data_IF_503917211114
#
_entry.id   IF_503917211114
#
_cell.length_a   1.000
_cell.length_b   1.000
_cell.length_c   1.000
_cell.angle_alpha   90.00
_cell.angle_beta   90.00
_cell.angle_gamma   90.00
#
_symmetry.space_group_name_H-M   'P 1'
#
loop_
_entity.id
_entity.type
_entity.pdbx_description
1 polymer ?
#
# COMPACT_ATOMS: atom_id res chain seq x y z
N UNK A 1 0.19 17.27 1.43
CA UNK A 1 -1.15 17.34 1.09
C UNK A 1 -2.01 18.16 1.50
N UNK A 2 -2.75 19.06 1.39
CA UNK A 2 -4.14 19.90 1.91
C UNK A 2 -5.21 19.01 1.66
N UNK A 3 -6.06 19.64 2.00
CA UNK A 3 -7.40 18.75 2.16
C UNK A 3 -7.94 20.15 0.38
N UNK A 4 -7.40 20.81 -0.28
CA UNK A 4 -7.44 22.05 -0.94
C UNK A 4 -6.71 21.39 -2.53
N UNK A 5 -5.96 20.32 -1.85
CA UNK A 5 -5.51 19.59 -2.99
C UNK A 5 -6.38 18.60 -3.54
N UNK A 6 -7.20 18.04 -2.65
CA UNK A 6 -8.06 17.55 -3.31
C UNK A 6 -9.54 18.07 -3.86
N UNK A 7 -9.32 19.39 -4.19
CA UNK A 7 -10.60 19.79 -4.47
C UNK A 7 -10.95 19.62 -6.12
N UNK A 8 -9.47 19.40 -6.60
CA UNK A 8 -9.64 18.95 -8.36
C UNK A 8 -10.07 18.05 -9.06
N UNK A 9 -10.16 16.17 -7.69
CA UNK A 9 -10.58 15.17 -7.80
C UNK A 9 -12.25 15.13 -8.39
N UNK A 10 -12.65 14.25 -9.13
CA UNK A 10 -13.63 14.40 -9.11
C UNK A 10 -14.73 13.52 -7.99
N UNK A 11 -14.69 13.16 -7.19
CA UNK A 11 -15.24 12.90 -5.86
C UNK A 11 -15.73 13.67 -5.22
N UNK A 12 -14.68 14.95 -5.14
CA UNK A 12 -15.04 16.16 -4.49
C UNK A 12 -16.20 16.74 -4.63
N UNK A 13 -16.75 16.96 -5.71
CA UNK A 13 -18.16 17.61 -6.05
C UNK A 13 -19.02 16.72 -5.76
N UNK A 14 -18.69 15.24 -6.39
CA UNK A 14 -19.63 13.96 -6.31
C UNK A 14 -19.93 13.83 -4.74
N UNK A 15 -18.99 13.73 -3.76
CA UNK A 15 -19.31 13.57 -2.37
C UNK A 15 -20.05 15.00 -1.52
N UNK A 16 -20.06 16.09 -2.08
CA UNK A 16 -20.22 17.07 -1.61
C UNK A 16 -19.42 18.05 -0.31
N UNK A 17 -18.15 17.33 -0.62
CA UNK A 17 -17.19 17.34 0.63
C UNK A 17 -17.44 18.67 0.68
N UNK A 18 -17.11 19.92 -0.28
CA UNK A 18 -17.33 20.98 0.49
C UNK A 18 -17.92 21.77 1.33
N UNK A 19 -19.20 21.01 1.48
CA UNK A 19 -20.50 21.47 2.58
C UNK A 19 -19.89 20.50 3.98
N UNK A 20 -18.80 19.29 3.85
CA UNK A 20 -19.07 18.85 5.13
C UNK A 20 -17.68 19.37 5.91
N UNK A 21 -16.96 20.20 5.27
CA UNK A 21 -16.01 20.82 5.63
C UNK A 21 -16.26 22.75 5.60
N UNK A 22 -17.00 22.94 5.45
CA UNK A 22 -17.67 24.45 5.18
C UNK A 22 -17.19 24.88 6.86
N UNK A 23 -17.56 24.14 7.84
CA UNK A 23 -17.73 24.62 9.16
C UNK A 23 -16.30 24.33 9.82
N UNK A 24 -15.50 23.38 9.26
CA UNK A 24 -14.26 23.29 9.99
C UNK A 24 -12.89 24.02 9.11
N UNK A 25 -12.22 23.93 10.00
CA UNK A 25 -11.08 25.09 9.66
C UNK A 25 -10.17 23.80 8.99
N UNK A 26 -8.92 24.93 7.99
CA UNK A 26 -8.19 24.16 7.53
C UNK A 26 -6.71 23.59 8.35
N UNK A 27 -6.71 23.72 9.23
CA UNK A 27 -5.87 23.24 10.98
C UNK A 27 -6.68 22.40 11.49
N UNK A 28 -8.18 22.37 11.19
CA UNK A 28 -8.47 21.08 12.31
C UNK A 28 -8.18 19.83 12.04
N UNK A 29 -7.79 19.23 12.87
CA UNK A 29 -7.46 17.56 12.61
C UNK A 29 -9.02 17.31 12.16
N UNK A 30 -10.11 17.61 13.04
CA UNK A 30 -11.57 17.34 12.57
C UNK A 30 -12.01 17.44 11.09
N UNK A 31 -11.64 18.23 10.31
CA UNK A 31 -11.83 18.60 8.96
C UNK A 31 -11.04 17.20 8.25
N UNK A 32 -9.91 16.99 8.47
CA UNK A 32 -8.83 16.21 7.93
C UNK A 32 -9.33 14.47 8.12
N UNK A 33 -9.80 14.05 9.23
CA UNK A 33 -10.45 13.06 9.76
C UNK A 33 -12.19 13.04 9.08
N UNK A 34 -12.97 14.09 9.09
CA UNK A 34 -14.04 14.08 8.01
C UNK A 34 -13.76 13.66 6.94
N UNK A 35 -13.20 14.13 6.33
CA UNK A 35 -12.81 14.22 4.22
C UNK A 35 -12.53 12.42 4.28
N UNK A 36 -11.46 11.89 5.54
CA UNK A 36 -10.87 10.53 5.18
C UNK A 36 -11.93 9.80 5.49
N UNK A 37 -12.54 9.90 6.68
CA UNK A 37 -13.92 8.63 6.43
C UNK A 37 -14.62 9.05 5.53
N UNK A 38 -15.37 10.10 4.75
CA UNK A 38 -16.20 10.46 3.78
C UNK A 38 -15.50 9.50 2.55
N UNK A 39 -14.09 9.26 2.16
CA UNK A 39 -13.67 8.95 1.24
C UNK A 39 -13.85 7.20 1.61
N UNK A 40 -13.53 7.04 2.86
CA UNK A 40 -13.70 5.71 3.22
C UNK A 40 -15.08 5.32 2.91
N UNK A 41 -16.12 6.07 3.33
CA UNK A 41 -17.68 5.25 3.15
C UNK A 41 -17.89 5.03 1.87
N UNK A 42 -17.27 5.86 0.85
CA UNK A 42 -17.46 5.96 -0.63
C UNK A 42 -17.13 5.26 -1.05
N UNK A 43 -16.22 4.59 -0.88
CA UNK A 43 -15.04 3.20 -1.31
C UNK A 43 -15.93 1.82 -1.28
N UNK A 44 -15.59 1.81 0.23
CA UNK A 44 -15.98 0.84 0.64
C UNK A 44 -17.48 0.57 0.32
N UNK A 45 -18.00 1.42 0.26
CA UNK A 45 -19.86 1.20 0.12
C UNK A 45 -20.12 0.89 -1.09
N UNK A 46 -19.44 1.13 -1.97
CA UNK A 46 -19.25 1.04 -3.29
C UNK A 46 -18.88 -0.59 -3.57
N UNK A 47 -17.61 -1.00 -3.07
CA UNK A 47 -16.76 -1.95 -3.39
C UNK A 47 -17.84 -3.05 -2.66
N UNK A 48 -18.68 -3.04 -1.23
CA UNK A 48 -19.52 -3.98 -0.79
C UNK A 48 -20.59 -4.15 -1.29
N UNK A 49 -21.29 -3.07 -2.34
CA UNK A 49 -22.51 -3.06 -2.91
C UNK A 49 -22.51 -4.19 -4.24
N UNK A 50 -20.86 -3.22 -5.20
CA UNK A 50 -20.53 -4.36 -6.86
C UNK A 50 -20.04 -5.46 -6.24
N UNK A 51 -19.57 -5.95 -5.48
CA UNK A 51 -19.28 -7.28 -5.05
C UNK A 51 -20.49 -7.98 -5.31
N UNK A 52 -21.25 -7.27 -4.54
CA UNK A 52 -22.72 -8.49 -3.91
C UNK A 52 -23.29 -8.39 -5.01
N UNK A 53 -23.60 -7.25 -5.98
CA UNK A 53 -24.50 -7.12 -7.40
C UNK A 53 -23.60 -8.16 -8.26
N UNK A 54 -22.06 -8.90 -8.42
CA UNK A 54 -21.46 -9.41 -8.81
C UNK A 54 -21.20 -10.96 -8.61
N UNK A 55 -21.67 -11.07 -7.52
CA UNK A 55 -21.59 -12.50 -6.74
C UNK A 55 -23.26 -12.79 -7.23
N UNK A 56 -24.30 -12.00 -7.51
CA UNK A 56 -25.73 -12.26 -7.70
C UNK A 56 -25.59 -12.55 -9.19
N UNK A 57 -24.84 -11.61 -10.21
CA UNK A 57 -25.13 -11.61 -11.51
C UNK A 57 -24.46 -13.01 -11.92
N UNK A 58 -23.25 -13.51 -11.83
CA UNK A 58 -22.75 -14.41 -11.34
C UNK A 58 -23.21 -16.43 -10.95
N UNK A 59 -24.44 -15.73 -10.51
CA UNK A 59 -24.71 -16.81 -9.91
C UNK A 59 -24.01 -17.48 -8.54
N UNK A 60 -23.28 -16.86 -7.82
CA UNK A 60 -22.22 -17.52 -6.86
C UNK A 60 -23.00 -18.14 -5.50
N UNK A 61 -22.99 -19.38 -5.17
CA UNK A 61 -23.16 -19.96 -4.25
C UNK A 61 -22.37 -20.50 -3.19
N UNK A 62 -21.65 -20.93 -3.44
CA UNK A 62 -20.29 -21.75 -3.14
C UNK A 62 -18.93 -21.45 -3.92
N UNK A 63 -17.82 -21.49 -2.58
CA UNK A 63 -16.42 -20.85 -2.81
C UNK A 63 -15.78 -21.67 -4.12
N UNK A 64 -16.62 -23.02 -4.59
CA UNK A 64 -15.97 -23.29 -5.80
C UNK A 64 -16.35 -22.79 -6.89
N UNK A 65 -17.90 -22.38 -6.92
CA UNK A 65 -17.76 -21.07 -7.82
C UNK A 65 -17.25 -19.99 -7.95
N UNK A 66 -16.88 -19.52 -6.84
CA UNK A 66 -15.91 -18.02 -6.49
C UNK A 66 -14.47 -18.72 -7.94
N UNK A 67 -13.88 -19.89 -7.15
CA UNK A 67 -12.71 -20.16 -7.83
C UNK A 67 -12.95 -20.51 -9.71
N UNK A 68 -14.06 -20.81 -10.25
CA UNK A 68 -14.28 -21.23 -11.36
C UNK A 68 -14.93 -19.75 -11.90
N UNK A 69 -15.63 -18.98 -11.37
CA UNK A 69 -15.66 -17.80 -12.06
C UNK A 69 -14.30 -16.91 -12.75
N UNK A 70 -14.08 -16.32 -14.08
CA UNK A 70 -13.24 -15.84 -14.51
C UNK A 70 -12.98 -14.65 -14.47
N UNK A 71 -14.40 -13.69 -13.60
CA UNK A 71 -14.27 -12.22 -13.42
C UNK A 71 -13.89 -11.83 -12.08
N UNK A 72 -13.49 -10.69 -11.81
CA UNK A 72 -13.17 -10.53 -10.36
C UNK A 72 -14.29 -10.16 -9.74
N UNK A 73 -14.71 -11.20 -9.02
CA UNK A 73 -16.42 -10.66 -8.41
C UNK A 73 -15.69 -9.47 -7.22
N UNK A 74 -14.75 -9.17 -6.51
CA UNK A 74 -14.70 -7.96 -5.78
C UNK A 74 -13.90 -7.01 -6.30
N UNK A 75 -14.45 -6.07 -6.64
CA UNK A 75 -14.13 -4.57 -6.67
C UNK A 75 -14.78 -3.60 -7.03
N UNK A 76 -14.29 -2.47 -7.16
CA UNK A 76 -15.34 -0.96 -7.48
C UNK A 76 -16.66 -1.02 -8.98
N UNK A 77 -17.57 -0.49 -8.74
CA UNK A 77 -17.73 -0.04 -10.50
C UNK A 77 -17.09 0.46 -11.17
N UNK A 78 -17.57 0.11 -12.06
CA UNK A 78 -17.05 0.89 -13.46
C UNK A 78 -16.78 2.86 -12.78
N UNK A 79 -17.54 3.30 -12.44
CA UNK A 79 -17.57 4.55 -12.56
C UNK A 79 -16.69 4.85 -11.07
N UNK A 80 -16.52 4.24 -9.81
CA UNK A 80 -15.88 4.32 -8.85
C UNK A 80 -14.62 3.86 -9.29
N UNK A 81 -13.92 3.10 -10.39
CA UNK A 81 -12.66 2.46 -10.19
C UNK A 81 -11.91 3.44 -10.87
N UNK A 82 -12.70 4.26 -11.56
CA UNK A 82 -12.34 5.98 -12.53
C UNK A 82 -12.12 6.60 -11.42
N UNK A 83 -12.90 7.09 -10.28
CA UNK A 83 -12.77 8.24 -9.49
C UNK A 83 -11.13 7.43 -8.39
N UNK A 84 -11.24 6.15 -8.09
CA UNK A 84 -10.46 5.68 -7.38
C UNK A 84 -8.75 5.67 -7.76
N UNK A 85 -8.85 5.59 -9.23
CA UNK A 85 -7.99 5.48 -9.94
C UNK A 85 -7.07 7.02 -10.01
N UNK A 86 -8.39 8.17 -10.26
CA UNK A 86 -7.68 9.58 -10.17
C UNK A 86 -6.96 9.73 -8.67
N UNK A 87 -7.54 9.22 -8.07
CA UNK A 87 -7.06 9.58 -6.37
C UNK A 87 -5.59 8.77 -6.55
N UNK A 88 -5.99 7.59 -6.38
CA UNK A 88 -4.11 6.85 -6.71
C UNK A 88 -3.47 7.54 -7.79
N UNK A 89 -3.59 8.12 -8.62
CA UNK A 89 -2.90 9.06 -9.75
C UNK A 89 -2.45 10.01 -8.94
N UNK A 90 -3.28 10.81 -8.44
CA UNK A 90 -2.64 12.29 -7.62
C UNK A 90 -2.35 11.94 -6.36
N UNK A 91 -2.44 11.18 -5.38
CA UNK A 91 -1.54 11.00 -4.43
C UNK A 91 -0.21 10.11 -5.40
N UNK A 92 -0.20 9.30 -5.99
CA UNK A 92 1.62 9.20 -6.52
C UNK A 92 2.28 10.41 -7.11
N UNK A 93 1.43 11.35 -7.86
CA UNK A 93 2.38 12.20 -8.22
C UNK A 93 2.57 13.59 -7.02
N UNK A 94 1.95 13.77 -5.58
CA UNK A 94 2.12 14.52 -4.73
C UNK A 94 2.71 14.12 -3.45
N UNK A 95 2.27 12.63 -3.03
CA UNK A 95 2.77 12.06 -1.92
C UNK A 95 4.09 11.43 -2.75
N UNK A 96 4.14 10.14 -3.59
CA UNK A 96 5.24 9.35 -3.33
C UNK A 96 6.51 9.70 -4.36
N UNK A 97 5.91 10.88 -5.49
CA UNK A 97 6.84 11.66 -6.17
C UNK A 97 7.75 12.83 -5.50
N UNK A 98 7.37 12.94 -4.06
CA UNK A 98 8.10 14.12 -3.70
C UNK A 98 9.58 13.55 -3.38
N UNK A 99 10.57 14.59 -3.39
CA UNK A 99 12.07 14.77 -3.81
C UNK A 99 12.61 13.72 -1.87
N UNK A 100 12.40 13.89 -1.19
CA UNK A 100 12.63 13.32 0.37
C UNK A 100 11.88 12.52 -0.06
N UNK A 101 11.08 11.68 -0.49
CA UNK A 101 10.63 10.13 -0.34
C UNK A 101 11.58 9.56 -1.52
N UNK A 102 11.95 9.99 -2.38
CA UNK A 102 12.27 9.32 -3.71
C UNK A 102 14.00 8.97 -3.16
N UNK A 103 14.60 10.38 -2.02
CA UNK A 103 15.70 10.06 -1.41
C UNK A 103 15.69 9.05 -0.31
N UNK A 104 14.89 8.92 0.17
CA UNK A 104 14.92 7.66 1.10
C UNK A 104 14.22 6.43 0.64
N UNK A 105 14.11 6.07 -0.61
CA UNK A 105 13.74 4.99 -1.51
C UNK A 105 15.36 4.80 -1.89
N UNK A 106 15.88 5.81 -2.22
CA UNK A 106 17.21 5.60 -2.80
C UNK A 106 18.33 4.83 -1.82
N UNK A 107 18.14 5.72 -0.14
CA UNK A 107 18.86 4.96 0.78
C UNK A 107 18.48 4.00 1.08
N UNK A 108 17.11 3.57 1.55
CA UNK A 108 16.58 2.18 1.37
C UNK A 108 17.71 0.96 0.80
N UNK A 109 17.31 1.61 -0.77
CA UNK A 109 18.11 0.64 -1.60
C UNK A 109 19.11 -0.04 -1.50
N UNK A 110 20.20 1.40 -0.64
CA UNK A 110 21.65 1.08 -0.90
C UNK A 110 21.78 0.53 0.57
N UNK A 111 20.83 0.53 1.40
CA UNK A 111 20.80 -0.12 2.81
C UNK A 111 20.80 -2.01 2.35
N UNK A 112 19.93 -2.03 1.48
CA UNK A 112 19.21 -3.61 1.09
C UNK A 112 20.57 -4.39 0.32
N UNK A 113 21.14 -3.38 -0.54
CA UNK A 113 22.47 -3.86 -1.14
C UNK A 113 23.17 -4.45 -0.62
N UNK A 114 24.02 -3.79 0.15
CA UNK A 114 24.66 -3.70 1.24
C UNK A 114 24.87 -4.73 2.07
N UNK A 115 23.98 -4.98 2.94
CA UNK A 115 22.88 -6.07 3.86
C UNK A 115 22.81 -7.45 2.90
N UNK A 116 22.89 -7.31 1.86
CA UNK A 116 22.37 -8.34 0.81
C UNK A 116 23.99 -9.22 0.42
N UNK A 117 24.44 -7.98 -0.12
CA UNK A 117 25.95 -8.57 -0.60
C UNK A 117 26.64 -8.95 0.34
N UNK A 118 26.80 -8.30 1.50
CA UNK A 118 28.05 -8.83 3.07
C UNK A 118 27.46 -10.30 3.36
N UNK A 119 25.89 -10.39 3.17
CA UNK A 119 25.57 -11.86 3.45
C UNK A 119 25.58 -12.66 2.81
N UNK A 120 25.55 -12.29 1.64
CA UNK A 120 26.27 -13.22 0.37
C UNK A 120 27.51 -13.42 0.19
N UNK A 121 28.57 -12.70 0.14
CA UNK A 121 29.90 -12.68 0.89
C UNK A 121 30.16 -13.84 2.31
N UNK A 122 29.54 -13.38 3.44
CA UNK A 122 29.39 -14.17 4.51
C UNK A 122 28.11 -14.21 4.88
N UNK A 123 28.41 -15.72 5.07
CA UNK A 123 26.75 -16.18 5.68
C UNK A 123 26.99 -16.80 7.05
N UNK A 124 27.46 -17.12 7.41
CA UNK A 124 28.14 -17.18 8.86
C UNK A 124 27.59 -15.47 9.71
N UNK A 125 27.38 -14.60 9.55
CA UNK A 125 26.79 -13.12 9.67
C UNK A 125 25.24 -13.91 9.87
N UNK A 126 24.73 -14.77 9.15
CA UNK A 126 23.27 -14.76 9.38
C UNK A 126 23.07 -15.49 10.65
N UNK A 127 22.16 -14.89 11.29
CA UNK A 127 21.37 -15.66 12.77
C UNK A 127 21.32 -17.33 12.53
N UNK A 128 21.15 -18.17 13.87
CA UNK A 128 21.18 -19.73 13.59
C UNK A 128 19.93 -19.83 12.94
N UNK A 129 19.19 -19.55 13.01
CA UNK A 129 17.85 -19.87 12.09
C UNK A 129 18.01 -20.01 10.38
N UNK A 130 18.11 -19.24 10.15
CA UNK A 130 18.65 -18.39 8.76
C UNK A 130 19.24 -19.48 8.67
N UNK A 131 20.75 -19.75 9.49
CA UNK A 131 22.09 -20.02 8.40
C UNK A 131 21.66 -21.70 8.34
N UNK A 132 20.71 -22.46 10.04
CA UNK A 132 20.35 -23.68 9.51
C UNK A 132 19.75 -23.99 7.83
N UNK A 133 18.89 -22.89 7.21
CA UNK A 133 18.35 -23.36 6.50
C UNK A 133 18.64 -23.50 5.12
N UNK A 134 19.90 -23.03 4.91
CA UNK A 134 21.25 -23.17 4.51
C UNK A 134 21.16 -24.56 3.59
N UNK A 135 21.10 -25.59 4.67
CA UNK A 135 21.22 -26.87 3.90
C UNK A 135 20.08 -27.47 3.19
N UNK A 136 19.59 -26.89 3.08
CA UNK A 136 17.86 -27.00 2.28
C UNK A 136 17.47 -26.23 1.85
N UNK A 137 17.89 -24.97 1.34
CA UNK A 137 17.51 -24.10 0.39
C UNK A 137 18.18 -23.53 -0.15
N UNK A 138 18.59 -22.51 -1.43
CA UNK A 138 19.01 -21.38 -1.86
C UNK A 138 19.71 -20.20 -1.32
N UNK A 139 20.84 -19.89 -1.23
CA UNK A 139 21.40 -18.66 0.18
C UNK A 139 20.82 -17.23 -0.28
N UNK A 140 20.48 -17.06 -1.89
CA UNK A 140 19.46 -15.76 -1.99
C UNK A 140 18.08 -15.71 -1.65
N UNK A 141 17.42 -16.94 -1.49
CA UNK A 141 16.22 -17.12 -0.98
C UNK A 141 16.33 -16.82 0.82
N UNK A 142 16.87 -17.55 1.81
CA UNK A 142 17.08 -17.32 2.48
C UNK A 142 17.49 -16.09 3.01
N UNK A 143 18.72 -15.42 2.49
CA UNK A 143 18.73 -13.91 3.06
C UNK A 143 17.76 -13.02 2.47
N UNK A 144 17.12 -12.95 1.62
CA UNK A 144 15.66 -12.20 1.14
C UNK A 144 14.64 -12.54 2.25
N UNK A 145 14.57 -13.63 2.53
CA UNK A 145 13.68 -13.43 3.76
C UNK A 145 14.02 -13.19 5.11
N UNK A 146 15.40 -12.94 5.30
CA UNK A 146 15.91 -12.52 6.20
C UNK A 146 16.06 -10.99 6.74
N UNK A 147 16.24 -10.26 5.60
CA UNK A 147 16.13 -8.84 5.36
C UNK A 147 14.72 -8.90 5.09
N UNK A 148 13.67 -9.45 4.11
CA UNK A 148 12.46 -9.40 3.99
C UNK A 148 11.59 -8.88 5.89
N UNK A 149 12.53 -9.66 6.53
CA UNK A 149 11.81 -9.92 7.94
C UNK A 149 12.50 -8.60 9.17
N UNK A 150 12.74 -8.40 8.72
CA UNK A 150 13.54 -6.44 9.23
C UNK A 150 12.79 -5.64 9.24
N UNK A 151 12.94 -5.14 10.41
CA UNK A 151 12.38 -3.52 10.63
C UNK A 151 13.57 -2.79 9.62
N UNK A 152 13.06 -1.36 9.49
CA UNK A 152 13.60 -0.26 9.05
C UNK A 152 14.41 -0.01 10.26
N UNK A 153 14.44 0.27 11.36
CA UNK A 153 15.74 0.75 12.38
C UNK A 153 16.20 -0.40 12.78
N UNK A 154 16.09 -2.00 12.44
CA UNK A 154 17.17 -3.00 12.63
C UNK A 154 18.39 -3.07 11.33
N UNK A 155 17.31 -3.01 10.19
CA UNK A 155 18.23 -2.62 8.91
C UNK A 155 19.24 -1.89 8.84
N UNK A 156 18.84 -0.46 9.48
CA UNK A 156 19.87 0.66 9.57
C UNK A 156 20.98 0.33 10.55
N UNK A 157 20.38 -0.71 11.87
CA UNK A 157 21.45 -0.74 12.77
C UNK A 157 22.64 -1.80 11.56
N UNK A 158 22.04 -2.35 11.03
CA UNK A 158 22.77 -3.59 10.44
C UNK A 158 23.86 -2.73 9.49
N UNK A 159 23.28 -2.28 8.26
CA UNK A 159 23.82 -1.72 7.71
C UNK A 159 25.20 -0.67 8.30
N UNK A 160 24.80 0.18 9.49
CA UNK A 160 25.96 0.58 10.19
C UNK A 160 27.09 -0.09 11.40
N UNK A 161 26.85 -1.74 11.08
CA UNK A 161 27.57 -2.76 11.79
C UNK A 161 28.22 -2.93 10.25
N UNK A 162 27.84 -3.20 9.11
CA UNK A 162 28.65 -3.61 7.61
C UNK A 162 29.42 -2.79 7.24
N UNK A 163 29.18 -1.62 7.51
CA UNK A 163 30.06 -0.41 7.05
C UNK A 163 31.35 -0.14 8.22
#
# INVERSE_FOLDING_TARGET
ISPDDLRQLGFWKYLQLGKLVANLSEEDDRQRYALVRSLLDFMVTDLVNETKLRLVQHDIKSIDDVRKCKEKLCGYSDANAIIVGDLKQFLNQKLYKNQKLLDMADWAEEIIKLIFATLMAEPTLLPPRFRNMLEHEKKEIVISDYIAGMTDRYAQAKYDTFQ
#
